data_IF_676749092298
#
_entry.id   IF_676749092298
#
_cell.length_a   1.000
_cell.length_b   1.000
_cell.length_c   1.000
_cell.angle_alpha   90.00
_cell.angle_beta   90.00
_cell.angle_gamma   90.00
#
_symmetry.space_group_name_H-M   'P 1'
#
loop_
_entity.id
_entity.type
_entity.pdbx_description
1 polymer ?
#
# COMPACT_ATOMS: atom_id res chain seq x y z
N UNK A 1 68.92 -73.51 -63.28
CA UNK A 1 67.75 -73.99 -61.81
C UNK A 1 68.72 -74.00 -60.64
N UNK A 2 67.95 -74.15 -59.87
CA UNK A 2 68.65 -74.60 -58.00
C UNK A 2 69.15 -76.21 -57.91
N UNK A 3 70.34 -75.73 -57.49
CA UNK A 3 71.89 -76.64 -57.79
C UNK A 3 70.90 -78.15 -57.29
N UNK A 4 69.99 -78.02 -56.14
CA UNK A 4 69.27 -79.44 -55.98
C UNK A 4 68.80 -80.32 -57.34
N UNK A 5 68.12 -79.76 -58.35
CA UNK A 5 67.52 -80.20 -59.67
C UNK A 5 68.73 -80.42 -60.80
N UNK A 6 69.76 -80.21 -60.30
CA UNK A 6 71.22 -80.11 -62.13
C UNK A 6 70.95 -81.84 -62.48
N UNK A 7 71.15 -82.55 -61.91
CA UNK A 7 70.86 -83.81 -61.96
C UNK A 7 69.28 -84.90 -62.00
N UNK A 8 68.43 -84.03 -61.99
CA UNK A 8 66.96 -84.42 -62.03
C UNK A 8 66.27 -84.57 -63.11
N UNK A 9 66.06 -85.70 -63.80
CA UNK A 9 64.94 -85.98 -65.37
C UNK A 9 63.81 -85.71 -65.04
N UNK A 10 63.27 -85.37 -65.83
CA UNK A 10 61.70 -84.75 -65.84
C UNK A 10 61.16 -85.71 -64.71
N UNK A 11 61.00 -86.77 -64.45
CA UNK A 11 59.92 -87.22 -63.18
C UNK A 11 60.69 -86.50 -61.91
N UNK A 12 61.45 -86.09 -61.64
CA UNK A 12 62.13 -85.51 -60.30
C UNK A 12 61.84 -83.98 -60.77
N UNK A 13 62.00 -83.40 -61.33
CA UNK A 13 61.21 -81.95 -61.82
C UNK A 13 59.77 -82.22 -61.45
N UNK A 14 58.98 -83.37 -62.17
CA UNK A 14 57.55 -82.81 -62.40
C UNK A 14 56.79 -83.06 -60.05
N UNK A 15 57.95 -84.26 -59.65
CA UNK A 15 57.72 -84.50 -58.34
C UNK A 15 57.58 -83.02 -57.08
N UNK A 16 59.05 -81.89 -57.64
CA UNK A 16 59.56 -81.29 -57.06
C UNK A 16 58.08 -79.94 -57.39
N UNK A 17 58.00 -80.01 -58.25
CA UNK A 17 56.64 -79.07 -59.12
C UNK A 17 55.22 -79.00 -58.38
N UNK A 18 54.91 -80.56 -58.43
CA UNK A 18 53.87 -81.03 -57.47
C UNK A 18 54.18 -80.42 -55.84
N UNK A 19 55.67 -80.50 -54.97
CA UNK A 19 55.59 -80.25 -53.96
C UNK A 19 55.48 -78.87 -53.48
N UNK A 20 56.28 -77.93 -54.36
CA UNK A 20 55.99 -76.20 -54.57
C UNK A 20 54.45 -76.06 -54.69
N UNK A 21 53.80 -76.49 -55.65
CA UNK A 21 52.79 -76.27 -55.58
C UNK A 21 51.56 -76.34 -54.12
N UNK A 22 51.97 -77.59 -53.75
CA UNK A 22 51.27 -78.23 -52.70
C UNK A 22 51.64 -77.24 -51.38
N UNK A 23 53.36 -76.75 -51.44
CA UNK A 23 53.31 -75.47 -49.81
C UNK A 23 52.79 -74.03 -50.46
N UNK A 24 52.78 -73.55 -51.79
CA UNK A 24 52.16 -72.85 -52.32
C UNK A 24 50.26 -72.79 -51.88
N UNK A 25 50.01 -73.95 -51.53
CA UNK A 25 48.11 -73.76 -51.57
C UNK A 25 48.40 -74.00 -50.18
N UNK A 26 48.86 -74.24 -49.39
CA UNK A 26 49.20 -74.31 -48.01
C UNK A 26 49.66 -73.07 -47.41
N UNK A 27 50.59 -72.05 -47.75
CA UNK A 27 50.69 -70.99 -48.19
C UNK A 27 49.79 -69.55 -48.18
N UNK A 28 48.85 -70.47 -49.40
CA UNK A 28 47.54 -69.36 -49.50
C UNK A 28 46.48 -69.56 -48.55
N UNK A 29 46.61 -70.70 -48.46
CA UNK A 29 45.84 -71.09 -46.96
C UNK A 29 45.73 -70.39 -45.78
N UNK A 30 47.14 -70.11 -45.10
CA UNK A 30 47.64 -69.25 -44.04
C UNK A 30 47.32 -68.16 -44.22
N UNK A 31 48.11 -67.93 -45.70
CA UNK A 31 47.29 -66.14 -45.63
C UNK A 31 46.12 -65.66 -45.43
N UNK A 32 45.07 -66.46 -46.09
CA UNK A 32 43.57 -66.28 -45.95
C UNK A 32 43.40 -66.33 -44.49
N UNK A 33 43.65 -67.48 -43.68
CA UNK A 33 43.36 -67.65 -42.49
C UNK A 33 44.41 -66.32 -41.62
N UNK A 34 45.24 -65.77 -41.95
CA UNK A 34 46.04 -64.93 -41.23
C UNK A 34 44.92 -63.51 -41.64
N UNK A 35 44.27 -63.09 -42.40
CA UNK A 35 43.51 -62.27 -43.44
C UNK A 35 42.03 -62.09 -42.62
N UNK A 36 41.85 -63.26 -42.27
CA UNK A 36 40.30 -63.60 -41.41
C UNK A 36 40.83 -63.31 -40.00
N UNK A 37 42.05 -63.59 -39.72
CA UNK A 37 42.18 -63.02 -38.25
C UNK A 37 42.64 -61.21 -38.07
N UNK A 38 42.97 -60.97 -38.79
CA UNK A 38 43.02 -59.83 -38.58
C UNK A 38 41.70 -58.59 -38.85
N UNK A 39 40.98 -59.49 -39.52
CA UNK A 39 39.63 -58.82 -39.61
C UNK A 39 38.98 -59.19 -38.36
N UNK A 40 38.99 -60.42 -37.95
CA UNK A 40 38.27 -60.55 -36.20
C UNK A 40 39.06 -59.83 -34.75
N UNK A 41 40.50 -59.96 -34.91
CA UNK A 41 40.84 -58.90 -34.47
C UNK A 41 40.62 -57.56 -34.33
N UNK A 42 39.94 -56.85 -35.41
CA UNK A 42 39.77 -55.63 -35.50
C UNK A 42 38.32 -55.24 -35.31
N UNK A 43 37.32 -56.17 -35.67
CA UNK A 43 36.21 -56.96 -34.88
C UNK A 43 35.86 -56.57 -33.37
N UNK A 44 36.93 -57.58 -32.32
CA UNK A 44 36.97 -57.46 -31.62
C UNK A 44 37.40 -55.67 -30.95
N UNK A 45 38.47 -55.36 -32.08
CA UNK A 45 38.70 -53.92 -30.84
C UNK A 45 37.78 -53.02 -31.54
N UNK A 46 36.65 -53.26 -32.32
CA UNK A 46 35.28 -52.06 -31.97
C UNK A 46 34.83 -52.79 -30.86
N UNK A 47 34.15 -54.09 -30.66
CA UNK A 47 33.18 -54.09 -29.77
C UNK A 47 33.54 -53.90 -28.76
N UNK A 48 34.93 -53.97 -28.16
CA UNK A 48 35.67 -53.17 -26.82
C UNK A 48 35.36 -51.89 -26.79
N UNK A 49 35.61 -50.94 -27.58
CA UNK A 49 35.48 -49.95 -27.49
C UNK A 49 33.89 -49.15 -27.07
N UNK A 50 32.99 -50.09 -28.16
CA UNK A 50 31.89 -49.71 -28.03
C UNK A 50 31.21 -50.52 -26.74
N UNK A 51 31.69 -51.21 -25.86
CA UNK A 51 31.70 -52.15 -24.50
C UNK A 51 32.40 -50.93 -23.15
N UNK A 52 33.22 -50.24 -23.65
CA UNK A 52 33.89 -49.24 -23.15
C UNK A 52 32.78 -47.96 -22.70
N UNK A 53 32.28 -47.93 -24.26
CA UNK A 53 31.09 -46.58 -24.37
C UNK A 53 30.03 -46.37 -23.24
N UNK A 54 29.21 -47.88 -23.86
CA UNK A 54 28.13 -48.41 -22.76
C UNK A 54 28.49 -48.41 -21.60
N UNK A 55 29.48 -48.79 -20.53
CA UNK A 55 30.07 -48.63 -19.13
C UNK A 55 30.02 -47.21 -19.10
N UNK A 56 30.74 -46.53 -19.79
CA UNK A 56 30.41 -44.63 -19.33
C UNK A 56 29.63 -44.12 -19.17
N UNK A 57 28.76 -44.68 -20.51
CA UNK A 57 27.15 -44.15 -19.93
C UNK A 57 26.50 -44.78 -19.09
N UNK A 58 26.49 -46.30 -18.64
CA UNK A 58 25.99 -46.95 -18.04
C UNK A 58 26.26 -45.86 -16.28
N UNK A 59 27.31 -45.63 -15.93
CA UNK A 59 27.73 -45.33 -14.90
C UNK A 59 27.63 -44.27 -14.98
N UNK A 60 27.14 -42.83 -15.80
CA UNK A 60 27.25 -41.44 -15.94
C UNK A 60 25.60 -41.94 -14.99
N UNK A 61 24.59 -42.46 -16.01
CA UNK A 61 23.09 -42.44 -15.67
C UNK A 61 23.22 -43.45 -14.00
N UNK A 62 24.23 -44.27 -13.57
CA UNK A 62 23.50 -44.45 -11.89
C UNK A 62 24.32 -43.74 -11.21
N UNK A 63 25.51 -42.84 -11.68
CA UNK A 63 25.44 -41.50 -10.63
C UNK A 63 24.26 -40.44 -10.81
N UNK A 64 23.99 -40.29 -11.57
CA UNK A 64 22.24 -39.70 -11.98
C UNK A 64 21.18 -39.93 -11.20
N UNK A 65 20.84 -41.17 -11.25
CA UNK A 65 19.78 -42.20 -10.55
C UNK A 65 19.96 -42.13 -9.38
N UNK A 66 21.05 -42.64 -9.04
CA UNK A 66 21.47 -42.51 -7.04
C UNK A 66 20.72 -41.18 -6.68
N UNK A 67 21.63 -39.79 -7.15
CA UNK A 67 20.98 -38.64 -6.70
C UNK A 67 19.85 -37.64 -6.64
N UNK A 68 18.83 -38.91 -7.43
CA UNK A 68 17.56 -38.14 -8.52
C UNK A 68 16.36 -38.51 -7.55
N UNK A 69 16.51 -39.02 -6.58
CA UNK A 69 15.13 -39.01 -5.70
C UNK A 69 15.19 -38.58 -4.75
N UNK A 70 16.76 -37.86 -3.99
CA UNK A 70 16.95 -37.20 -3.15
C UNK A 70 16.63 -35.45 -3.32
N UNK A 71 17.21 -35.21 -4.63
CA UNK A 71 17.00 -33.93 -5.38
C UNK A 71 14.81 -33.69 -5.89
N UNK A 72 14.76 -34.83 -6.32
CA UNK A 72 13.30 -34.53 -6.11
C UNK A 72 12.45 -34.30 -4.80
N UNK A 73 12.90 -34.98 -3.80
CA UNK A 73 12.31 -34.98 -2.45
C UNK A 73 12.84 -33.42 -2.17
N UNK A 74 13.47 -33.17 -1.80
CA UNK A 74 14.27 -31.13 -1.66
C UNK A 74 13.07 -30.32 -2.41
N UNK A 75 12.97 -31.00 -3.96
CA UNK A 75 12.20 -29.71 -4.49
C UNK A 75 11.08 -29.80 -4.74
N UNK A 76 10.23 -30.94 -4.15
CA UNK A 76 8.98 -31.42 -3.50
C UNK A 76 8.48 -30.52 -2.53
N UNK A 77 9.51 -30.86 -1.17
CA UNK A 77 9.16 -30.15 -0.16
C UNK A 77 9.56 -28.53 -0.23
N UNK A 78 10.34 -28.02 -1.08
CA UNK A 78 10.53 -26.59 -1.49
C UNK A 78 9.30 -26.13 -2.09
N UNK A 79 8.49 -26.76 -2.99
CA UNK A 79 7.30 -26.37 -3.54
C UNK A 79 6.15 -26.16 -2.32
N UNK A 80 5.90 -27.67 -1.99
CA UNK A 80 5.20 -27.28 -0.40
C UNK A 80 5.47 -26.48 0.26
N UNK A 81 6.00 -25.68 0.75
CA UNK A 81 6.79 -24.88 1.73
C UNK A 81 6.38 -23.28 1.32
N UNK A 82 6.87 -23.56 -0.27
CA UNK A 82 6.17 -22.04 -1.06
C UNK A 82 4.70 -21.72 -1.13
N UNK A 83 3.88 -22.90 -1.18
CA UNK A 83 2.76 -22.87 -1.19
C UNK A 83 1.79 -22.58 0.00
N UNK A 84 2.63 -22.80 1.06
CA UNK A 84 1.85 -22.99 2.55
C UNK A 84 1.87 -21.62 2.63
N UNK A 85 3.45 -20.68 2.40
CA UNK A 85 4.21 -19.70 2.45
C UNK A 85 2.95 -18.62 1.81
N UNK A 86 2.19 -18.89 0.75
CA UNK A 86 1.30 -18.19 -0.52
C UNK A 86 0.45 -17.94 0.39
N UNK A 87 0.20 -19.25 1.06
CA UNK A 87 -1.35 -19.51 1.83
C UNK A 87 -2.05 -18.65 2.81
N UNK A 88 -0.54 -18.77 3.46
CA UNK A 88 -0.25 -17.71 4.97
C UNK A 88 -0.32 -16.12 4.66
N UNK A 89 0.39 -15.84 3.62
CA UNK A 89 0.42 -14.60 3.38
C UNK A 89 -1.41 -14.08 2.65
N UNK A 90 -1.67 -14.73 2.30
CA UNK A 90 -3.07 -14.39 1.51
C UNK A 90 -3.98 -13.81 2.47
N UNK A 91 -4.02 -15.13 3.58
CA UNK A 91 -4.98 -15.01 4.71
C UNK A 91 -4.55 -13.87 5.87
N UNK A 92 -3.16 -13.14 5.87
CA UNK A 92 -2.75 -12.39 6.48
C UNK A 92 -3.29 -11.23 5.90
N UNK A 93 -3.28 -11.03 4.10
CA UNK A 93 -3.56 -9.76 3.65
C UNK A 93 -5.12 -9.57 3.51
N UNK A 94 -5.93 -10.72 3.80
CA UNK A 94 -7.57 -10.39 4.29
C UNK A 94 -7.75 -10.11 5.48
N UNK A 95 -6.68 -10.22 6.26
CA UNK A 95 -7.05 -9.79 7.97
C UNK A 95 -6.15 -8.39 8.08
N UNK A 96 -5.89 -7.94 7.01
CA UNK A 96 -4.71 -6.58 6.90
C UNK A 96 -5.34 -5.82 6.77
N UNK A 97 -6.51 -5.57 5.30
CA UNK A 97 -7.49 -4.65 5.12
C UNK A 97 -8.74 -4.00 5.64
N UNK A 98 -9.12 -5.04 6.81
CA UNK A 98 -10.21 -4.77 7.98
C UNK A 98 -9.44 -3.86 9.10
N UNK A 99 -8.37 -4.27 9.26
CA UNK A 99 -7.62 -3.83 10.85
C UNK A 99 -6.79 -2.59 10.08
N UNK A 100 -6.82 -1.82 8.84
CA UNK A 100 -6.21 -0.69 8.27
C UNK A 100 -7.25 -0.08 8.59
N UNK A 101 -8.60 -0.30 7.46
CA UNK A 101 -9.89 0.40 7.41
C UNK A 101 -10.22 0.76 9.38
N UNK A 102 -10.28 -0.26 9.89
CA UNK A 102 -10.26 0.38 11.79
C UNK A 102 -9.37 0.82 12.04
N UNK A 103 -8.55 1.33 12.33
CA UNK A 103 -7.20 2.14 12.20
C UNK A 103 -7.20 3.83 12.06
N UNK A 104 -8.18 3.47 10.24
CA UNK A 104 -8.25 4.61 9.93
C UNK A 104 -9.55 5.46 10.61
N UNK A 105 -10.48 4.61 10.41
CA UNK A 105 -11.90 5.12 11.36
C UNK A 105 -11.50 5.41 12.76
N UNK A 106 -11.06 4.77 13.74
CA UNK A 106 -10.44 5.38 15.32
C UNK A 106 -9.40 6.60 14.94
N UNK A 107 -8.93 6.57 14.27
CA UNK A 107 -8.01 7.78 14.28
C UNK A 107 -8.59 9.34 13.79
N UNK A 108 -9.89 9.15 13.17
CA UNK A 108 -10.69 9.73 12.51
C UNK A 108 -11.69 10.39 13.75
N UNK A 109 -12.25 9.70 14.46
CA UNK A 109 -12.84 9.81 15.40
C UNK A 109 -12.41 10.37 17.00
N UNK A 110 -11.11 10.08 16.98
CA UNK A 110 -9.99 10.96 17.79
C UNK A 110 -9.92 12.47 17.24
N UNK A 111 -9.53 12.08 16.11
CA UNK A 111 -9.84 13.99 15.49
C UNK A 111 -10.65 14.69 15.52
N UNK A 112 -11.62 14.14 15.49
CA UNK A 112 -12.98 14.56 15.23
C UNK A 112 -13.38 15.41 16.87
N UNK A 113 -13.47 14.34 17.88
CA UNK A 113 -13.61 14.08 19.30
C UNK A 113 -12.86 15.60 19.83
N UNK A 114 -11.31 15.81 19.43
CA UNK A 114 -10.76 16.96 19.79
C UNK A 114 -11.21 17.95 18.88
N UNK A 115 -11.32 18.09 18.05
CA UNK A 115 -12.23 19.51 17.31
C UNK A 115 -13.77 19.59 17.69
N UNK A 116 -14.78 18.51 17.99
CA UNK A 116 -15.80 18.92 18.59
C UNK A 116 -16.12 19.74 20.03
N UNK A 117 -14.69 19.21 20.85
CA UNK A 117 -14.41 19.84 22.36
C UNK A 117 -14.00 20.79 21.91
N UNK A 118 -13.28 21.49 21.46
CA UNK A 118 -12.90 22.84 20.91
C UNK A 118 -13.64 23.60 20.25
N UNK A 119 -14.45 23.13 19.53
CA UNK A 119 -15.99 23.59 19.02
C UNK A 119 -17.03 24.00 20.05
N UNK A 120 -17.00 23.23 21.01
CA UNK A 120 -17.86 23.23 22.28
C UNK A 120 -17.12 24.14 23.15
N UNK A 121 -16.22 24.52 23.36
CA UNK A 121 -15.56 25.52 23.84
C UNK A 121 -15.74 27.10 23.35
N UNK A 122 -15.56 27.40 21.94
CA UNK A 122 -15.68 28.25 21.28
C UNK A 122 -17.21 29.02 21.21
N UNK A 123 -18.39 27.55 21.17
CA UNK A 123 -19.59 28.00 21.20
C UNK A 123 -20.04 28.51 22.78
N UNK A 124 -19.36 28.29 23.76
CA UNK A 124 -19.48 28.14 24.66
C UNK A 124 -19.37 30.05 25.21
N UNK A 125 -18.47 30.51 25.26
CA UNK A 125 -17.39 31.46 25.10
C UNK A 125 -17.86 32.58 24.25
N UNK A 126 -18.34 32.14 23.66
CA UNK A 126 -19.12 33.17 22.13
C UNK A 126 -20.68 33.53 22.62
N UNK A 127 -21.07 32.64 23.35
CA UNK A 127 -22.00 32.60 24.13
C UNK A 127 -22.17 33.46 25.19
N UNK A 128 -21.21 33.19 25.91
CA UNK A 128 -20.69 33.97 27.09
C UNK A 128 -20.90 35.67 26.97
N UNK A 129 -20.17 35.48 25.83
CA UNK A 129 -19.95 37.07 25.41
C UNK A 129 -20.96 37.76 24.50
N UNK A 130 -21.93 37.06 24.00
CA UNK A 130 -23.09 37.68 23.38
C UNK A 130 -23.71 37.94 24.57
N UNK A 131 -24.03 37.07 25.89
CA UNK A 131 -24.99 37.61 26.79
C UNK A 131 -24.09 38.84 27.99
N UNK A 132 -22.99 38.91 27.60
CA UNK A 132 -22.59 39.79 28.23
C UNK A 132 -22.63 41.62 27.50
N UNK A 133 -22.80 41.31 25.82
CA UNK A 133 -22.71 42.42 25.43
C UNK A 133 -24.58 43.06 25.23
N UNK A 134 -24.99 41.86 25.40
CA UNK A 134 -26.67 41.98 25.61
C UNK A 134 -26.53 42.50 26.65
N UNK A 135 -26.31 42.34 28.12
CA UNK A 135 -26.46 42.59 29.33
C UNK A 135 -26.03 44.46 29.39
N UNK A 136 -25.08 44.56 28.34
CA UNK A 136 -24.31 45.96 28.11
C UNK A 136 -25.32 46.89 27.51
N UNK A 137 -25.63 45.75 26.29
CA UNK A 137 -26.42 47.13 25.54
C UNK A 137 -28.59 47.26 26.17
N UNK A 138 -28.49 46.63 26.88
CA UNK A 138 -29.70 46.49 27.70
C UNK A 138 -29.93 48.03 29.22
N UNK A 139 -28.28 47.80 29.25
CA UNK A 139 -28.00 48.96 30.48
C UNK A 139 -28.17 50.13 29.88
N UNK A 140 -27.11 50.32 28.85
CA UNK A 140 -27.06 51.33 27.90
C UNK A 140 -28.59 51.94 27.59
N UNK A 141 -29.45 51.29 27.06
CA UNK A 141 -30.70 51.48 26.47
C UNK A 141 -31.53 51.81 28.22
N UNK A 142 -32.08 51.42 29.14
CA UNK A 142 -32.35 51.49 30.43
C UNK A 142 -31.52 53.09 30.93
N UNK A 143 -30.56 53.19 30.85
CA UNK A 143 -29.87 54.30 31.24
C UNK A 143 -30.47 55.45 30.29
N UNK A 144 -30.68 55.19 28.46
CA UNK A 144 -30.82 56.57 27.79
C UNK A 144 -32.50 56.62 28.33
N UNK A 145 -32.89 55.71 28.20
CA UNK A 145 -34.62 55.97 28.31
C UNK A 145 -35.04 56.74 29.51
N UNK A 146 -34.23 56.09 30.93
CA UNK A 146 -34.52 57.21 32.10
C UNK A 146 -34.20 58.66 31.95
N UNK A 147 -32.94 58.95 30.89
CA UNK A 147 -32.59 60.06 30.38
C UNK A 147 -33.40 61.03 29.55
N UNK A 148 -34.54 60.50 28.60
CA UNK A 148 -34.71 60.40 27.48
C UNK A 148 -35.96 62.08 27.42
N UNK A 149 -36.24 62.33 29.01
CA UNK A 149 -36.74 64.01 28.53
C UNK A 149 -35.85 65.33 28.78
N UNK A 150 -34.49 64.55 29.01
CA UNK A 150 -33.19 65.93 29.04
C UNK A 150 -32.72 65.53 27.48
N UNK A 151 -33.05 64.48 26.46
CA UNK A 151 -32.90 64.41 25.23
C UNK A 151 -34.21 65.43 24.33
N UNK A 152 -35.06 65.28 24.97
CA UNK A 152 -36.62 65.89 24.41
C UNK A 152 -36.19 67.22 24.20
N UNK A 153 -35.85 67.91 25.48
CA UNK A 153 -35.87 69.10 26.05
C UNK A 153 -34.09 70.07 25.15
N UNK A 154 -33.49 69.03 24.80
CA UNK A 154 -32.51 69.36 24.00
C UNK A 154 -32.52 70.38 22.37
N UNK A 155 -34.06 69.83 22.01
CA UNK A 155 -34.61 70.51 20.45
C UNK A 155 -35.74 71.43 20.97
N UNK A 156 -35.52 71.45 21.94
CA UNK A 156 -36.57 72.92 22.32
C UNK A 156 -36.15 74.20 22.05
N UNK A 157 -37.08 75.20 21.02
CA UNK A 157 -36.68 76.11 20.85
C UNK A 157 -38.07 77.38 21.53
N UNK A 158 -37.26 78.28 21.45
CA UNK A 158 -37.93 79.14 22.37
C UNK A 158 -39.29 79.81 21.24
N UNK A 159 -40.57 80.03 21.58
CA UNK A 159 -42.12 80.01 20.76
C UNK A 159 -42.16 79.15 19.86
N UNK A 160 -41.47 77.86 19.84
CA UNK A 160 -42.17 76.76 18.83
C UNK A 160 -43.07 75.71 19.53
N UNK A 161 -44.24 74.95 19.18
CA UNK A 161 -44.53 74.11 19.54
C UNK A 161 -43.83 72.60 19.97
N UNK A 162 -43.68 72.57 21.48
CA UNK A 162 -43.18 71.28 21.36
C UNK A 162 -43.72 70.05 20.40
N UNK A 163 -42.89 69.08 19.75
CA UNK A 163 -42.94 67.99 19.60
C UNK A 163 -44.00 67.05 19.71
N UNK A 164 -43.74 66.79 21.47
CA UNK A 164 -44.70 65.87 22.41
C UNK A 164 -45.96 66.42 22.91
N UNK A 165 -46.20 67.19 23.06
CA UNK A 165 -47.63 67.99 23.93
C UNK A 165 -47.89 69.35 23.25
N UNK A 166 -47.74 69.64 22.42
CA UNK A 166 -47.58 70.58 21.69
C UNK A 166 -47.53 72.78 21.97
N UNK A 167 -47.20 72.26 23.94
CA UNK A 167 -46.61 73.56 24.01
C UNK A 167 -45.42 74.59 23.69
N UNK A 168 -45.27 75.69 23.55
CA UNK A 168 -44.68 76.84 23.45
C UNK A 168 -43.71 76.98 24.43
N UNK A 169 -43.81 77.15 25.65
CA UNK A 169 -42.97 77.26 26.94
C UNK A 169 -43.29 75.85 27.75
N UNK A 170 -41.54 75.73 28.54
CA UNK A 170 -41.25 75.20 29.28
C UNK A 170 -40.59 75.48 30.53
N UNK A 171 -40.67 75.96 31.81
CA UNK A 171 -40.40 76.96 32.48
C UNK A 171 -38.61 75.99 33.16
N UNK A 172 -38.75 74.65 33.29
CA UNK A 172 -37.85 73.70 33.54
C UNK A 172 -37.20 72.62 32.87
N UNK A 173 -36.98 73.01 31.30
CA UNK A 173 -36.47 71.86 31.26
C UNK A 173 -35.38 71.10 32.02
N UNK A 174 -35.67 69.42 31.42
CA UNK A 174 -34.86 68.63 32.03
C UNK A 174 -33.39 68.83 31.45
N UNK A 175 -32.30 68.75 32.28
CA UNK A 175 -30.77 68.71 31.69
C UNK A 175 -30.20 67.67 31.55
N UNK A 176 -29.47 67.13 30.46
CA UNK A 176 -28.52 66.19 30.26
C UNK A 176 -27.52 66.44 31.94
N UNK A 177 -27.54 65.15 32.95
CA UNK A 177 -26.47 65.00 33.51
C UNK A 177 -25.26 64.24 33.52
N UNK A 178 -24.27 64.25 33.84
CA UNK A 178 -22.96 63.99 33.35
C UNK A 178 -22.93 62.14 33.20
N UNK A 179 -22.75 61.72 32.65
CA UNK A 179 -22.80 59.97 32.01
C UNK A 179 -23.58 60.07 31.13
N UNK A 180 -24.84 61.26 30.60
CA UNK A 180 -25.41 60.86 29.90
C UNK A 180 -25.75 59.81 28.65
N UNK A 181 -26.04 58.83 28.55
CA UNK A 181 -26.14 57.50 27.37
C UNK A 181 -27.22 58.39 26.17
N UNK A 182 -26.45 58.73 24.80
CA UNK A 182 -26.74 59.01 23.81
C UNK A 182 -27.34 58.05 22.70
N UNK A 183 -28.16 58.81 21.55
CA UNK A 183 -28.54 57.18 20.53
C UNK A 183 -27.88 56.50 20.00
N UNK A 184 -27.05 57.16 19.55
CA UNK A 184 -25.30 56.94 18.94
C UNK A 184 -24.10 55.40 19.90
N UNK A 185 -24.55 55.78 21.01
CA UNK A 185 -23.81 54.94 21.98
C UNK A 185 -24.52 53.53 22.35
N UNK A 186 -25.93 53.70 22.43
CA UNK A 186 -27.21 52.55 22.60
C UNK A 186 -26.79 51.57 20.82
N UNK A 187 -27.19 52.82 19.80
CA UNK A 187 -26.51 51.76 18.46
C UNK A 187 -25.41 51.16 18.40
N UNK A 188 -24.25 51.68 18.82
CA UNK A 188 -22.83 51.29 18.79
C UNK A 188 -23.05 49.85 19.67
N UNK A 189 -23.60 49.70 20.61
CA UNK A 189 -24.10 48.61 22.17
C UNK A 189 -24.11 47.29 21.35
N UNK A 190 -26.03 47.72 20.49
CA UNK A 190 -26.62 47.01 19.64
C UNK A 190 -26.21 46.44 18.73
N UNK A 191 -24.69 47.00 17.98
CA UNK A 191 -24.18 46.54 16.52
C UNK A 191 -23.26 45.47 17.12
N UNK A 192 -22.32 45.64 18.58
CA UNK A 192 -21.78 44.96 18.96
C UNK A 192 -22.00 43.39 19.51
N UNK A 193 -23.51 43.45 20.18
CA UNK A 193 -24.20 42.91 20.35
C UNK A 193 -24.71 41.45 19.16
N UNK A 194 -24.82 42.15 18.12
CA UNK A 194 -25.74 41.69 17.45
C UNK A 194 -24.27 40.86 16.19
N UNK A 195 -23.26 41.63 16.45
CA UNK A 195 -22.51 40.57 15.65
C UNK A 195 -21.47 39.61 16.66
N UNK A 196 -21.68 39.55 18.31
CA UNK A 196 -21.33 38.85 18.78
C UNK A 196 -22.44 37.45 18.85
N UNK A 197 -24.01 37.65 18.53
CA UNK A 197 -24.35 36.79 18.25
C UNK A 197 -24.57 36.25 17.14
N UNK A 198 -24.00 36.58 16.12
CA UNK A 198 -23.73 36.24 14.54
C UNK A 198 -22.27 34.99 14.76
N UNK A 199 -21.72 35.37 15.57
CA UNK A 199 -20.20 34.53 15.47
C UNK A 199 -20.91 33.45 16.68
N UNK A 200 -21.57 33.46 17.76
CA UNK A 200 -22.08 32.60 18.32
C UNK A 200 -23.17 31.36 17.63
N UNK A 201 -23.98 32.06 16.91
CA UNK A 201 -24.73 31.15 15.87
C UNK A 201 -23.74 30.47 14.66
N UNK A 202 -22.74 31.16 14.41
CA UNK A 202 -21.88 30.49 13.36
C UNK A 202 -20.75 29.19 13.92
N UNK A 203 -20.23 29.76 15.43
CA UNK A 203 -19.67 28.53 16.28
C UNK A 203 -20.46 27.09 16.57
N UNK A 204 -21.91 27.61 16.81
CA UNK A 204 -23.02 26.63 16.98
C UNK A 204 -22.79 25.85 15.80
N UNK A 205 -23.06 26.31 14.82
CA UNK A 205 -23.61 25.25 13.58
C UNK A 205 -22.32 24.77 13.20
N UNK A 206 -21.19 25.03 13.23
CA UNK A 206 -19.71 24.36 12.95
C UNK A 206 -19.58 23.17 14.73
N UNK A 207 -19.92 23.10 15.36
CA UNK A 207 -20.16 22.73 16.47
C UNK A 207 -21.16 21.16 16.07
N UNK A 208 -22.01 22.31 16.09
CA UNK A 208 -23.44 20.83 14.90
C UNK A 208 -22.87 20.11 14.03
N UNK A 209 -22.35 20.55 13.20
CA UNK A 209 -21.67 20.07 11.86
C UNK A 209 -20.65 19.07 11.94
N UNK A 210 -19.86 19.10 13.16
CA UNK A 210 -18.77 18.41 13.52
C UNK A 210 -18.87 17.37 14.46
N UNK A 211 -20.00 17.19 15.33
CA UNK A 211 -20.40 16.43 16.41
C UNK A 211 -21.58 15.40 15.50
N UNK A 212 -22.52 15.88 14.30
CA UNK A 212 -22.79 15.21 13.15
C UNK A 212 -21.68 14.11 12.55
N UNK A 213 -20.55 14.52 11.88
CA UNK A 213 -19.31 13.56 11.47
C UNK A 213 -18.96 12.67 12.22
N UNK A 214 -18.73 13.32 14.08
CA UNK A 214 -18.12 12.25 14.84
C UNK A 214 -19.44 11.34 15.04
N UNK A 215 -20.54 11.49 15.10
CA UNK A 215 -21.39 10.85 15.26
C UNK A 215 -21.44 9.95 13.78
N UNK A 216 -21.19 10.07 13.33
CA UNK A 216 -21.31 9.38 11.46
C UNK A 216 -19.80 8.16 11.85
N UNK A 217 -18.64 9.32 12.31
CA UNK A 217 -17.28 8.13 12.40
C UNK A 217 -17.24 7.42 13.25
N UNK A 218 -17.95 7.60 14.23
CA UNK A 218 -18.32 6.46 15.54
C UNK A 218 -18.88 5.34 15.38
N UNK A 219 -20.11 5.72 14.46
CA UNK A 219 -20.53 4.25 14.11
C UNK A 219 -19.85 3.50 13.01
N UNK A 220 -18.92 4.11 11.89
CA UNK A 220 -18.21 3.72 11.26
C UNK A 220 -17.35 3.06 11.88
N UNK A 221 -17.01 3.38 13.02
CA UNK A 221 -15.78 2.56 13.66
C UNK A 221 -15.86 1.56 14.36
N UNK A 222 -17.17 1.43 14.71
CA UNK A 222 -18.12 -0.09 15.41
C UNK A 222 -17.32 0.02 17.11
N UNK A 223 -17.81 -0.60 17.93
CA UNK A 223 -17.63 -1.07 19.05
C UNK A 223 -15.81 -1.26 19.62
N UNK A 224 -15.02 -0.81 18.46
CA UNK A 224 -13.24 -1.12 18.55
C UNK A 224 -13.18 0.40 19.49
N UNK A 225 -12.36 -0.25 20.43
CA UNK A 225 -11.96 1.19 21.61
C UNK A 225 -10.89 2.13 20.99
#
# INVERSE_FOLDING_TARGET
>A
LPERFHDAGAAGLAAAARRAAEELGSLESARRAERRLAGLLAERDEADQEERADADALQEAESWLAGWETTREALRSRVEAAQEAAGRAEQLAVRREPAQARLRAARERDRLTGETERARHRALASGEESLRLKEHWLRLKEQRLTGIAAELAANLADGEPCAVCGATAHPAPARKVAGHVDRETEERALADHQAAERRHAEDERRLAALSAELSAATAEAGDAP
#
